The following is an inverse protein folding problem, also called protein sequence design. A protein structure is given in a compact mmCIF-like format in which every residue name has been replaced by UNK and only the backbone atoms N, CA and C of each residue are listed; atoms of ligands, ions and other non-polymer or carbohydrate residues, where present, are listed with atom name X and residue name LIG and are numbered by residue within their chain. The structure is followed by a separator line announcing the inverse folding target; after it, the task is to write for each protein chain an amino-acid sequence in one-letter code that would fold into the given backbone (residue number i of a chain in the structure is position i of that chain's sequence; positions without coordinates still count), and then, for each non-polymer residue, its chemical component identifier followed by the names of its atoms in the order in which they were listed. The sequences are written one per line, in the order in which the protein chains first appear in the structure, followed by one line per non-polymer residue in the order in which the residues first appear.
data_IF_191988137989
#
_entry.id   IF_191988137989
#
_cell.length_a   1.000
_cell.length_b   1.000
_cell.length_c   1.000
_cell.angle_alpha   90.00
_cell.angle_beta   90.00
_cell.angle_gamma   90.00
#
_symmetry.space_group_name_H-M   'P 1'
#
loop_
_entity.id
_entity.type
_entity.pdbx_description
1 polymer ?
#
# COMPACT_ATOMS: atom_id res chain seq x y z
N UNK A 1 21.51 -11.61 32.39
CA UNK A 1 19.54 -11.39 32.33
C UNK A 1 19.35 -10.50 31.55
N UNK A 2 19.85 -9.53 30.97
CA UNK A 2 19.55 -8.24 30.13
C UNK A 2 19.93 -8.76 28.65
N UNK A 3 21.22 -9.12 28.12
CA UNK A 3 21.81 -9.82 27.16
C UNK A 3 21.19 -10.63 26.40
N UNK A 4 20.78 -11.55 27.42
CA UNK A 4 19.77 -12.82 27.10
C UNK A 4 18.42 -12.29 26.48
N UNK A 5 17.76 -11.07 27.30
CA UNK A 5 16.15 -10.60 26.82
C UNK A 5 16.94 -9.90 25.62
N UNK A 6 17.49 -8.95 25.34
CA UNK A 6 17.93 -8.53 23.76
C UNK A 6 18.23 -9.48 23.02
N UNK A 7 18.76 -10.55 23.32
CA UNK A 7 19.28 -11.36 22.26
C UNK A 7 17.96 -12.48 21.51
N UNK A 8 16.79 -12.58 22.72
CA UNK A 8 15.59 -12.88 22.04
C UNK A 8 14.05 -12.13 21.73
N UNK A 9 14.58 -10.98 21.94
CA UNK A 9 13.92 -9.79 21.37
C UNK A 9 14.54 -9.77 19.73
N UNK A 10 15.54 -9.47 19.78
CA UNK A 10 16.67 -9.84 18.25
C UNK A 10 16.08 -10.82 17.41
N UNK A 11 15.49 -12.33 17.99
CA UNK A 11 15.36 -13.42 17.04
C UNK A 11 13.85 -13.47 17.28
N UNK A 12 12.72 -12.86 18.03
CA UNK A 12 11.51 -12.40 17.45
C UNK A 12 11.44 -11.78 16.73
N UNK A 13 11.82 -10.55 16.81
CA UNK A 13 11.93 -9.40 15.51
C UNK A 13 12.17 -10.17 14.21
N UNK A 14 13.69 -10.53 14.51
CA UNK A 14 14.14 -11.65 13.33
C UNK A 14 13.28 -12.41 13.15
N UNK A 15 11.82 -13.12 13.71
CA UNK A 15 10.96 -14.54 12.94
C UNK A 15 10.10 -13.50 12.25
N UNK A 16 9.69 -12.51 12.65
CA UNK A 16 8.25 -11.35 12.32
C UNK A 16 9.22 -10.53 11.61
N UNK A 17 10.14 -10.42 10.91
CA UNK A 17 10.66 -10.18 9.69
C UNK A 17 10.56 -10.85 8.60
N UNK A 18 11.22 -12.13 8.98
CA UNK A 18 11.03 -12.89 7.51
C UNK A 18 9.58 -13.62 7.03
N UNK A 19 8.83 -13.88 8.46
CA UNK A 19 7.53 -13.68 8.34
C UNK A 19 6.12 -13.33 7.66
N UNK A 20 6.82 -12.02 7.72
CA UNK A 20 5.87 -10.60 6.81
C UNK A 20 6.38 -10.58 5.47
N UNK A 21 7.56 -11.26 5.08
CA UNK A 21 7.71 -10.85 3.46
C UNK A 21 6.66 -11.23 2.60
N UNK A 22 5.91 -10.67 2.30
CA UNK A 22 4.50 -10.74 1.61
C UNK A 22 3.77 -9.52 1.41
N UNK A 23 2.89 -9.55 0.41
CA UNK A 23 1.95 -8.72 0.48
C UNK A 23 1.18 -8.62 1.31
N UNK A 24 1.39 -7.84 2.71
CA UNK A 24 0.18 -7.87 3.74
C UNK A 24 -1.59 -7.52 3.11
N UNK A 25 -2.22 -8.90 3.30
CA UNK A 25 -3.63 -8.91 2.91
C UNK A 25 -4.29 -7.66 3.14
N UNK A 26 -4.08 -6.96 4.30
CA UNK A 26 -4.72 -5.87 4.46
C UNK A 26 -4.06 -4.63 3.55
N UNK A 27 -3.10 -4.68 3.07
CA UNK A 27 -2.41 -3.91 1.96
C UNK A 27 -3.22 -3.95 0.21
N UNK A 28 -3.48 -5.30 0.00
CA UNK A 28 -4.07 -5.66 -1.03
C UNK A 28 -5.26 -4.95 -1.42
N UNK A 29 -5.99 -4.74 -0.38
CA UNK A 29 -7.63 -4.29 -0.86
C UNK A 29 -6.89 -2.40 -0.92
N UNK A 30 -5.78 -1.94 -0.64
CA UNK A 30 -5.81 -0.78 -0.63
C UNK A 30 -5.07 -0.68 -1.84
N UNK A 31 -4.65 -1.04 -2.72
CA UNK A 31 -4.10 -1.20 -3.76
C UNK A 31 -5.30 -0.62 -4.64
N UNK A 32 -4.99 0.63 -5.41
CA UNK A 32 -5.78 0.96 -6.61
C UNK A 32 -6.19 0.30 -7.74
N UNK A 33 -5.15 -0.25 -8.02
CA UNK A 33 -5.10 -1.30 -8.85
C UNK A 33 -4.87 -0.52 -10.38
N UNK A 34 -4.60 -1.52 -11.35
CA UNK A 34 -4.36 -0.96 -13.11
C UNK A 34 -4.99 0.55 -13.08
N UNK A 35 -4.66 1.08 -13.79
CA UNK A 35 -4.77 2.23 -14.61
C UNK A 35 -6.30 2.43 -14.86
N UNK A 36 -6.45 1.70 -15.53
CA UNK A 36 -7.67 1.57 -16.60
C UNK A 36 -8.87 0.72 -15.60
N UNK A 37 -8.29 -0.20 -14.60
CA UNK A 37 -9.60 -0.32 -13.31
C UNK A 37 -10.35 0.40 -12.53
N UNK A 38 -9.18 1.59 -12.02
CA UNK A 38 -9.13 2.91 -11.63
C UNK A 38 -10.39 3.89 -12.13
N UNK A 39 -10.03 3.70 -13.65
CA UNK A 39 -10.99 5.17 -14.41
C UNK A 39 -12.27 4.22 -14.90
N UNK A 40 -12.48 2.88 -14.84
CA UNK A 40 -13.64 2.25 -14.94
C UNK A 40 -14.74 2.86 -13.52
N UNK A 41 -13.66 2.18 -12.55
CA UNK A 41 -14.68 2.39 -10.73
C UNK A 41 -14.79 4.22 -10.91
N UNK A 42 -14.33 4.81 -11.45
CA UNK A 42 -14.45 6.04 -11.42
C UNK A 42 -15.55 6.61 -12.57
N UNK A 43 -15.84 6.57 -14.05
CA UNK A 43 -16.55 5.97 -14.70
C UNK A 43 -17.93 5.60 -13.89
N UNK A 44 -18.09 4.60 -13.95
CA UNK A 44 -19.04 4.12 -12.78
C UNK A 44 -19.64 4.58 -11.47
N UNK A 45 -18.92 5.26 -11.05
CA UNK A 45 -19.63 6.44 -9.96
C UNK A 45 -20.17 8.03 -10.45
N UNK A 46 -19.67 8.24 -11.93
CA UNK A 46 -20.12 9.67 -12.22
C UNK A 46 -18.80 10.29 -12.09
N UNK A 47 -17.47 10.29 -11.63
CA UNK A 47 -16.65 11.13 -11.68
C UNK A 47 -15.91 10.82 -12.89
N UNK A 48 -15.03 12.20 -13.13
CA UNK A 48 -14.28 12.44 -13.93
C UNK A 48 -12.69 11.18 -14.45
N UNK A 49 -12.33 11.07 -15.61
CA UNK A 49 -11.64 9.96 -15.76
C UNK A 49 -10.33 10.60 -15.05
N UNK A 50 -9.61 9.49 -14.72
CA UNK A 50 -8.38 9.26 -14.22
C UNK A 50 -7.70 10.28 -14.52
N UNK A 51 -7.38 10.58 -16.12
CA UNK A 51 -6.37 11.66 -16.56
C UNK A 51 -6.94 13.13 -16.19
N UNK A 52 -7.97 13.33 -16.60
CA UNK A 52 -8.22 14.32 -16.28
C UNK A 52 -8.26 14.86 -14.70
N UNK A 53 -8.64 14.00 -13.97
CA UNK A 53 -8.28 13.91 -12.33
C UNK A 53 -6.90 14.39 -11.60
N UNK A 54 -5.71 13.71 -12.51
CA UNK A 54 -4.60 13.92 -12.51
C UNK A 54 -4.13 15.45 -13.11
N UNK A 55 -4.40 16.11 -14.22
CA UNK A 55 -4.18 17.08 -14.70
C UNK A 55 -4.87 18.29 -14.05
N UNK A 56 -5.77 18.06 -13.28
CA UNK A 56 -6.39 18.84 -12.18
C UNK A 56 -5.64 19.15 -10.74
N UNK A 57 -4.48 18.76 -10.43
CA UNK A 57 -3.19 18.63 -9.83
C UNK A 57 -1.93 19.07 -10.49
N UNK A 58 -1.51 19.84 -11.69
CA UNK A 58 -0.88 20.11 -12.58
C UNK A 58 -0.74 21.99 -11.90
N UNK A 59 0.71 21.62 -11.03
CA UNK A 59 0.81 23.46 -10.72
C UNK A 59 0.66 24.55 -11.73
N UNK A 60 1.00 24.19 -12.83
CA UNK A 60 0.76 24.96 -14.04
C UNK A 60 -0.39 25.59 -14.79
N UNK A 61 -1.43 25.79 -13.85
CA UNK A 61 -2.39 26.42 -14.00
C UNK A 61 -2.99 27.85 -14.09
#
# INVERSE_FOLDING_TARGET
MAKDAELRMAAIAAVMAVTQQGDDPGQVARQAGAAWSQDHRRMLSGQSSLMHARARRSPWR
#
